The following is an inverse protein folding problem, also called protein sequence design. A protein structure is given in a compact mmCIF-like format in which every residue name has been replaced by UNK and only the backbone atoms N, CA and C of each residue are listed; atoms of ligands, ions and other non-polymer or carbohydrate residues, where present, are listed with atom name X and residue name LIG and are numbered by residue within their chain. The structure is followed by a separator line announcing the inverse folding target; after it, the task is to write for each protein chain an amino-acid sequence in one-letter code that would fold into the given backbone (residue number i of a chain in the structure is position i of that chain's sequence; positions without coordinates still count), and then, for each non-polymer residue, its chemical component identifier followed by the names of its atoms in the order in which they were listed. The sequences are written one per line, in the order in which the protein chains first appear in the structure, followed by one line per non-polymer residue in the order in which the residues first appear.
data_IF_503676178036
#
_entry.id   IF_503676178036
#
_cell.length_a   1.000
_cell.length_b   1.000
_cell.length_c   1.000
_cell.angle_alpha   90.00
_cell.angle_beta   90.00
_cell.angle_gamma   90.00
#
_symmetry.space_group_name_H-M   'P 1'
#
loop_
_entity.id
_entity.type
_entity.pdbx_description
1 polymer ?
#
# COMPACT_ATOMS: atom_id res chain seq x y z
N UNK A 1 -20.31 32.55 -5.64
CA UNK A 1 -20.01 31.47 -4.39
C UNK A 1 -19.19 30.95 -4.52
N UNK A 2 -18.24 31.12 -3.29
CA UNK A 2 -16.56 30.81 -3.11
C UNK A 2 -16.16 29.32 -3.22
N UNK A 3 -15.94 28.75 -4.20
CA UNK A 3 -14.82 27.34 -4.23
C UNK A 3 -13.56 27.64 -3.58
N UNK A 4 -13.98 27.49 -2.16
CA UNK A 4 -13.11 26.99 -1.43
C UNK A 4 -12.10 25.62 -1.81
N UNK A 5 -11.32 25.91 -2.41
CA UNK A 5 -10.35 24.55 -2.29
C UNK A 5 -10.54 24.02 -1.42
N UNK A 6 -11.23 22.47 -1.11
CA UNK A 6 -10.28 22.28 0.27
C UNK A 6 -9.58 21.28 0.05
N UNK A 7 -8.66 21.76 0.61
CA UNK A 7 -7.27 21.22 0.83
C UNK A 7 -7.08 20.38 2.28
N UNK A 8 -7.26 19.21 1.77
CA UNK A 8 -6.69 18.01 2.99
C UNK A 8 -5.99 17.55 2.75
N UNK A 9 -4.98 16.64 3.63
CA UNK A 9 -3.83 15.82 3.45
C UNK A 9 -4.31 14.89 4.39
N UNK A 10 -3.77 13.18 4.30
CA UNK A 10 -3.69 12.44 4.91
C UNK A 10 -2.57 11.63 4.70
N UNK A 11 -2.10 11.12 6.01
CA UNK A 11 -0.91 10.35 6.37
C UNK A 11 -1.33 9.14 6.01
N UNK A 12 -1.18 8.43 5.35
CA UNK A 12 -1.62 6.81 5.35
C UNK A 12 0.00 6.01 5.53
N UNK A 13 0.85 6.13 6.52
CA UNK A 13 1.38 5.23 6.69
C UNK A 13 1.48 4.51 8.46
N UNK A 14 1.79 3.72 8.43
CA UNK A 14 2.36 2.79 9.26
C UNK A 14 3.17 3.25 10.21
N UNK A 15 3.58 3.71 11.83
CA UNK A 15 4.57 3.81 12.04
C UNK A 15 5.95 2.67 11.90
N UNK A 16 7.08 2.76 11.88
CA UNK A 16 8.04 1.56 11.86
C UNK A 16 8.75 1.56 13.25
N UNK A 17 8.70 0.58 13.89
CA UNK A 17 9.03 0.77 15.55
C UNK A 17 9.10 -0.75 15.90
N UNK A 18 9.87 -1.04 16.72
CA UNK A 18 9.71 -2.20 17.53
C UNK A 18 8.94 -2.95 18.14
N UNK A 19 8.92 -4.28 18.07
CA UNK A 19 7.93 -5.09 17.96
C UNK A 19 6.56 -4.67 17.29
N UNK A 20 6.67 -3.44 16.45
CA UNK A 20 5.00 -3.25 16.15
C UNK A 20 5.05 -3.71 13.98
N UNK A 21 3.90 -4.19 14.08
CA UNK A 21 3.69 -4.98 12.21
C UNK A 21 4.94 -5.35 11.82
N UNK A 22 5.50 -6.40 12.64
CA UNK A 22 6.72 -7.43 12.03
C UNK A 22 5.87 -8.36 11.24
N UNK A 23 6.27 -8.57 10.13
CA UNK A 23 5.58 -9.87 9.45
C UNK A 23 5.83 -11.08 9.94
N UNK A 24 5.05 -12.12 10.38
CA UNK A 24 5.46 -13.42 11.37
C UNK A 24 6.80 -14.02 10.26
N UNK A 25 7.84 -14.18 10.83
CA UNK A 25 8.49 -14.99 10.11
C UNK A 25 10.21 -14.16 9.35
N UNK A 26 9.73 -12.86 9.59
CA UNK A 26 10.70 -11.58 9.15
C UNK A 26 11.69 -11.82 10.46
N UNK A 27 12.71 -11.10 10.28
CA UNK A 27 13.34 -10.48 11.69
C UNK A 27 12.84 -9.31 11.90
N UNK A 28 12.92 -8.94 13.71
CA UNK A 28 12.38 -7.88 14.17
C UNK A 28 13.39 -6.61 13.76
N UNK A 29 12.12 -5.67 13.42
CA UNK A 29 12.70 -4.27 13.93
C UNK A 29 13.46 -3.90 15.12
N UNK A 30 14.34 -3.26 14.97
CA UNK A 30 15.45 -2.90 15.84
C UNK A 30 16.12 -1.39 15.54
N UNK A 31 15.32 -0.46 16.55
CA UNK A 31 16.30 1.01 16.65
C UNK A 31 17.06 1.34 17.83
N UNK A 32 18.32 1.16 17.46
CA UNK A 32 19.30 1.35 18.44
C UNK A 32 19.88 2.73 18.61
N UNK A 33 19.91 3.13 19.50
CA UNK A 33 20.32 4.77 20.21
C UNK A 33 21.80 4.12 19.61
N UNK A 34 22.98 5.19 19.12
CA UNK A 34 24.50 5.85 18.61
C UNK A 34 24.38 6.58 19.55
N UNK A 35 23.22 7.70 19.74
CA UNK A 35 23.94 9.13 20.17
C UNK A 35 22.34 9.41 21.24
N UNK A 36 22.82 9.88 22.37
CA UNK A 36 21.39 10.11 22.88
C UNK A 36 21.50 12.29 23.52
N UNK A 37 20.53 12.76 23.32
CA UNK A 37 20.59 13.79 23.67
C UNK A 37 21.30 14.22 25.39
N UNK A 38 20.76 13.43 26.26
CA UNK A 38 21.91 13.37 27.43
C UNK A 38 23.65 13.30 27.56
N UNK A 39 24.50 12.70 26.74
CA UNK A 39 25.45 12.16 26.65
C UNK A 39 25.70 13.41 25.22
N UNK A 40 25.32 13.55 24.50
CA UNK A 40 26.37 13.99 23.09
C UNK A 40 25.00 15.06 22.59
N UNK A 41 24.45 15.87 23.06
CA UNK A 41 23.41 16.75 22.60
C UNK A 41 22.64 16.98 21.52
N UNK A 42 22.94 15.51 20.96
CA UNK A 42 21.96 15.19 19.98
C UNK A 42 21.58 13.63 19.93
N UNK A 43 20.25 13.17 18.85
CA UNK A 43 19.79 12.04 19.00
C UNK A 43 20.33 11.50 17.27
N UNK A 44 20.77 10.08 17.41
CA UNK A 44 21.25 9.41 16.60
C UNK A 44 20.97 7.58 16.19
N UNK A 45 20.48 6.96 15.76
CA UNK A 45 20.36 5.74 15.69
C UNK A 45 20.80 4.67 14.82
N UNK A 46 20.85 3.55 14.89
CA UNK A 46 21.25 2.47 14.15
C UNK A 46 19.42 1.88 13.52
N UNK A 47 19.27 1.68 12.43
CA UNK A 47 17.56 1.04 12.11
C UNK A 47 18.43 -0.42 11.34
N UNK A 48 17.82 -1.27 11.40
CA UNK A 48 17.68 -2.71 11.28
C UNK A 48 16.13 -2.76 11.09
N UNK A 49 15.76 -3.58 9.59
CA UNK A 49 14.73 -3.64 9.36
C UNK A 49 14.40 -4.70 8.34
N UNK A 50 13.35 -5.90 8.57
CA UNK A 50 12.72 -5.89 6.93
C UNK A 50 12.64 -4.76 5.72
N UNK A 51 12.93 -5.09 4.62
CA UNK A 51 12.43 -4.21 3.73
C UNK A 51 10.73 -4.27 3.60
N UNK A 52 10.26 -5.41 3.80
CA UNK A 52 8.88 -5.51 3.46
C UNK A 52 8.16 -5.28 4.94
N UNK A 53 8.32 -4.09 5.70
CA UNK A 53 7.54 -3.69 6.99
C UNK A 53 6.85 -2.29 7.03
N UNK A 54 5.85 -1.93 7.46
CA UNK A 54 5.09 -1.05 7.68
C UNK A 54 4.54 -1.08 6.44
N UNK A 55 3.70 0.08 6.06
CA UNK A 55 3.30 0.94 5.00
C UNK A 55 4.75 0.98 3.81
N UNK A 56 4.33 -0.33 3.08
CA UNK A 56 5.99 -0.58 2.12
C UNK A 56 5.20 -0.76 0.43
N UNK A 57 6.04 -0.92 -0.06
CA UNK A 57 5.72 -1.19 -1.77
C UNK A 57 6.75 -1.98 -2.40
N UNK A 58 6.19 -3.07 -2.88
CA UNK A 58 7.03 -4.16 -3.98
C UNK A 58 7.04 -3.95 -4.99
N UNK A 59 8.13 -4.39 -5.26
CA UNK A 59 8.46 -4.34 -7.08
C UNK A 59 8.30 -6.02 -7.36
N UNK A 60 8.12 -6.10 -8.86
CA UNK A 60 8.84 -7.04 -8.93
C UNK A 60 10.26 -8.14 -9.49
N UNK A 61 11.02 -7.82 -8.71
CA UNK A 61 12.42 -8.46 -8.30
C UNK A 61 11.96 -8.95 -6.74
N UNK A 62 10.96 -8.52 -6.59
CA UNK A 62 10.19 -9.20 -5.15
C UNK A 62 10.12 -10.90 -5.55
N UNK A 63 9.75 -11.26 -6.35
CA UNK A 63 9.13 -12.37 -6.90
C UNK A 63 10.03 -12.76 -8.09
N UNK A 64 10.45 -12.26 -9.08
CA UNK A 64 10.67 -12.01 -10.49
C UNK A 64 12.52 -12.11 -10.28
N UNK A 65 13.45 -12.91 -10.57
CA UNK A 65 14.64 -12.49 -10.60
C UNK A 65 15.06 -11.46 -11.51
N UNK A 66 14.53 -11.39 -12.87
CA UNK A 66 14.39 -10.57 -13.80
C UNK A 66 13.30 -9.07 -13.60
N UNK A 67 12.59 -8.97 -12.88
CA UNK A 67 11.73 -7.93 -12.88
C UNK A 67 12.61 -6.13 -12.30
N UNK A 68 12.23 -5.54 -12.66
CA UNK A 68 12.34 -4.21 -12.00
C UNK A 68 12.79 -4.21 -10.39
N UNK A 69 13.81 -3.62 -9.63
CA UNK A 69 14.05 -3.25 -8.47
C UNK A 69 13.54 -2.52 -8.20
N UNK A 70 13.05 -1.85 -7.20
CA UNK A 70 12.14 -0.93 -6.11
C UNK A 70 12.97 0.84 -6.80
N UNK A 71 14.41 0.68 -7.38
CA UNK A 71 14.74 1.92 -7.61
C UNK A 71 14.82 1.99 -8.89
N UNK A 72 14.76 1.01 -9.84
CA UNK A 72 14.43 1.45 -11.26
C UNK A 72 13.16 1.66 -11.34
N UNK A 73 11.96 1.45 -10.59
CA UNK A 73 11.00 1.63 -10.77
C UNK A 73 10.50 3.10 -11.46
N UNK A 74 9.87 3.57 -12.56
CA UNK A 74 9.10 5.07 -12.45
C UNK A 74 8.81 5.89 -11.77
N UNK A 75 8.75 7.16 -11.16
CA UNK A 75 8.19 7.73 -9.91
C UNK A 75 7.14 8.38 -10.27
N UNK A 76 6.65 7.99 -11.64
CA UNK A 76 4.68 8.06 -12.10
C UNK A 76 4.20 7.13 -11.81
N UNK A 77 4.80 5.79 -11.44
CA UNK A 77 4.13 4.58 -10.48
C UNK A 77 3.42 5.48 -9.16
N UNK A 78 4.11 5.96 -8.74
CA UNK A 78 4.32 6.33 -6.94
C UNK A 78 3.55 7.59 -6.62
N UNK A 79 3.22 8.20 -7.53
CA UNK A 79 2.73 9.55 -7.55
C UNK A 79 1.80 9.88 -8.91
N UNK A 80 0.83 10.24 -8.61
CA UNK A 80 -0.63 11.08 -9.34
C UNK A 80 -2.15 10.58 -9.02
N UNK A 81 -3.17 10.17 -9.91
CA UNK A 81 -4.14 10.08 -9.75
C UNK A 81 -4.56 8.77 -9.32
N UNK A 82 -5.01 8.21 -8.08
CA UNK A 82 -5.55 7.34 -7.32
C UNK A 82 -7.50 7.50 -7.06
N UNK A 83 -7.85 6.21 -7.01
CA UNK A 83 -9.04 5.80 -6.46
C UNK A 83 -9.43 5.21 -5.13
N UNK A 84 -10.21 5.35 -4.51
CA UNK A 84 -11.00 4.61 -3.17
C UNK A 84 -11.40 3.79 -3.75
N UNK A 85 -11.76 2.23 -3.42
CA UNK A 85 -12.93 1.35 -3.41
C UNK A 85 -13.33 0.83 -2.78
N UNK A 86 -14.47 1.03 -2.02
CA UNK A 86 -14.55 0.78 -0.48
C UNK A 86 -15.25 -0.77 -0.78
N UNK A 87 -14.54 -1.68 0.60
CA UNK A 87 -14.33 -2.93 -0.03
C UNK A 87 -15.17 -3.88 1.82
N UNK A 88 -15.72 -2.61 2.47
CA UNK A 88 -15.56 -2.64 4.01
C UNK A 88 -16.57 -3.81 4.65
N UNK A 89 -17.92 -3.50 3.25
CA UNK A 89 -19.49 -4.35 3.65
C UNK A 89 -18.90 -5.39 3.76
N UNK A 90 -18.14 -6.26 2.71
CA UNK A 90 -17.54 -7.73 2.32
C UNK A 90 -16.87 -7.72 3.34
N UNK A 91 -16.12 -7.26 4.23
CA UNK A 91 -14.44 -7.76 4.98
C UNK A 91 -15.42 -8.68 5.78
N UNK A 92 -14.76 -9.49 6.61
CA UNK A 92 -14.72 -10.68 7.13
C UNK A 92 -13.39 -11.71 7.20
N UNK A 93 -12.68 -11.90 8.38
CA UNK A 93 -11.91 -13.01 8.19
C UNK A 93 -12.21 -14.08 6.99
N UNK A 94 -10.43 -13.87 6.99
CA UNK A 94 -10.72 -15.02 5.79
C UNK A 94 -11.06 -14.79 4.33
N UNK A 95 -11.83 -13.86 4.41
CA UNK A 95 -12.65 -13.73 2.92
C UNK A 95 -11.15 -13.64 2.09
N UNK A 96 -11.99 -14.23 0.88
CA UNK A 96 -11.39 -13.63 -0.58
C UNK A 96 -12.30 -12.92 -1.93
N UNK A 97 -11.64 -11.46 -1.35
CA UNK A 97 -12.63 -10.56 -2.45
C UNK A 97 -12.66 -11.06 -3.86
N UNK A 98 -13.48 -10.95 -4.44
CA UNK A 98 -13.48 -12.10 -5.69
C UNK A 98 -13.71 -10.41 -6.90
N UNK A 99 -13.26 -10.94 -8.07
CA UNK A 99 -13.42 -9.78 -9.17
C UNK A 99 -14.81 -8.94 -8.89
N UNK A 100 -16.09 -9.98 -8.72
CA UNK A 100 -17.38 -8.73 -8.91
C UNK A 100 -17.50 -8.38 -7.61
N UNK A 101 -16.76 -8.80 -6.51
CA UNK A 101 -16.82 -7.45 -5.29
C UNK A 101 -15.95 -6.07 -5.58
N UNK A 102 -14.67 -6.23 -6.68
CA UNK A 102 -14.37 -5.40 -7.38
C UNK A 102 -15.21 -4.43 -8.07
N UNK A 103 -15.79 -4.51 -8.98
CA UNK A 103 -16.32 -4.68 -10.22
C UNK A 103 -17.87 -3.62 -9.19
N UNK A 104 -18.17 -4.48 -8.28
CA UNK A 104 -19.36 -3.74 -7.76
C UNK A 104 -18.90 -2.39 -6.99
N UNK A 105 -17.82 -2.09 -6.21
CA UNK A 105 -17.04 -1.40 -5.51
C UNK A 105 -16.98 -0.51 -6.55
N UNK A 106 -16.42 -0.42 -8.11
CA UNK A 106 -16.84 0.22 -9.16
C UNK A 106 -17.30 1.20 -9.45
N UNK A 107 -18.80 -0.13 -9.59
CA UNK A 107 -19.81 0.39 -9.95
C UNK A 107 -20.88 1.06 -8.89
N UNK A 108 -20.15 1.19 -7.54
CA UNK A 108 -21.04 1.84 -6.67
C UNK A 108 -20.66 3.90 -6.88
N UNK A 109 -19.28 3.84 -7.27
CA UNK A 109 -18.90 5.33 -7.88
C UNK A 109 -19.23 5.68 -8.97
N UNK A 110 -19.53 5.07 -9.99
CA UNK A 110 -19.65 5.37 -11.32
C UNK A 110 -19.35 5.28 -12.60
N UNK A 111 -18.51 3.73 -11.92
CA UNK A 111 -17.69 2.77 -13.14
C UNK A 111 -16.79 4.09 -13.61
N UNK A 112 -15.87 4.45 -13.27
CA UNK A 112 -14.80 5.48 -13.87
C UNK A 112 -13.96 4.42 -14.71
N UNK A 113 -13.58 4.94 -15.79
CA UNK A 113 -12.19 4.37 -16.41
C UNK A 113 -10.87 4.19 -15.40
N UNK A 114 -10.15 3.36 -14.83
CA UNK A 114 -9.61 3.19 -13.70
C UNK A 114 -7.84 2.74 -14.33
N UNK A 115 -7.97 2.70 -15.42
CA UNK A 115 -6.76 2.46 -16.45
C UNK A 115 -5.38 3.58 -15.82
N UNK A 116 -4.23 2.64 -15.58
CA UNK A 116 -3.08 3.90 -15.05
C UNK A 116 -3.35 4.45 -14.19
N UNK A 117 -4.56 4.37 -13.41
CA UNK A 117 -4.41 4.77 -11.79
C UNK A 117 -4.13 3.80 -10.33
N UNK A 118 -3.56 4.57 -9.56
CA UNK A 118 -3.34 3.61 -8.77
C UNK A 118 -5.09 3.27 -7.65
N UNK A 119 -4.86 2.02 -7.56
CA UNK A 119 -6.11 1.62 -7.04
C UNK A 119 -5.79 1.25 -5.55
N UNK A 120 -6.72 1.86 -4.91
CA UNK A 120 -6.95 1.61 -3.17
C UNK A 120 -8.05 0.79 -2.92
N UNK A 121 -7.81 -0.39 -2.39
CA UNK A 121 -8.78 -1.38 -1.73
C UNK A 121 -8.72 -1.56 -0.36
N UNK A 122 -10.34 -0.18 0.31
CA UNK A 122 -10.04 0.19 1.43
C UNK A 122 -11.06 -1.20 2.60
N UNK A 123 -10.66 -1.61 3.01
CA UNK A 123 -11.50 -3.57 3.84
C UNK A 123 -11.86 -2.92 5.55
N UNK A 124 -11.32 -1.84 5.53
CA UNK A 124 -10.92 -1.68 6.63
C UNK A 124 -10.55 -2.63 8.02
N UNK A 125 -9.65 -3.37 7.45
CA UNK A 125 -8.62 -4.86 8.05
C UNK A 125 -7.35 -4.20 8.84
N UNK A 126 -7.07 -2.98 8.23
CA UNK A 126 -5.64 -2.15 8.14
C UNK A 126 -6.18 -1.74 10.07
N UNK A 127 -7.42 -1.43 10.41
CA UNK A 127 -7.22 -1.27 11.74
C UNK A 127 -6.89 -2.17 12.76
N UNK A 128 -6.53 -3.48 12.42
CA UNK A 128 -5.88 -4.34 13.29
C UNK A 128 -4.19 -4.99 12.89
N UNK A 129 -3.69 -3.49 12.37
CA UNK A 129 -2.38 -4.20 12.27
C UNK A 129 -1.47 -3.80 13.14
N UNK A 130 -0.21 -4.73 13.27
CA UNK A 130 -0.01 -4.78 14.83
C UNK A 130 -0.56 -5.74 15.61
N UNK A 131 -1.31 -6.31 15.37
CA UNK A 131 -1.72 -7.78 16.12
C UNK A 131 -1.35 -9.03 14.98
N UNK A 132 -1.47 -10.27 15.84
CA UNK A 132 -0.93 -11.45 15.31
C UNK A 132 -2.69 -11.58 13.69
N UNK A 133 -4.06 -11.25 14.49
CA UNK A 133 -5.06 -11.36 13.47
C UNK A 133 -5.18 -10.76 12.46
N UNK A 134 -4.20 -9.69 11.99
CA UNK A 134 -3.42 -9.08 11.09
C UNK A 134 -3.67 -10.21 9.99
N UNK A 135 -2.39 -10.84 10.17
CA UNK A 135 -1.68 -11.94 9.31
C UNK A 135 -2.58 -13.03 9.43
N UNK A 136 -3.15 -13.54 10.25
CA UNK A 136 -3.02 -15.16 10.52
C UNK A 136 -4.84 -15.37 10.15
N UNK A 137 -5.59 -14.34 10.22
CA UNK A 137 -6.97 -14.53 9.63
C UNK A 137 -7.32 -13.27 8.38
N UNK A 138 -6.25 -12.65 7.55
CA UNK A 138 -6.38 -11.44 6.65
C UNK A 138 -7.46 -12.16 5.81
N UNK A 139 -8.42 -10.88 5.29
CA UNK A 139 -9.28 -10.99 4.02
C UNK A 139 -7.99 -11.11 3.21
N UNK A 140 -8.17 -11.11 1.50
CA UNK A 140 -7.82 -11.39 0.72
C UNK A 140 -7.84 -11.05 -0.83
N UNK A 141 -7.11 -10.97 -1.71
CA UNK A 141 -7.59 -10.83 -2.95
C UNK A 141 -7.60 -12.33 -3.68
N UNK A 142 -8.99 -12.76 -4.46
CA UNK A 142 -8.73 -13.75 -5.24
C UNK A 142 -7.88 -13.82 -6.45
N UNK A 143 -7.48 -14.67 -7.15
CA UNK A 143 -6.32 -14.67 -8.52
C UNK A 143 -7.48 -13.80 -9.51
N UNK A 144 -8.87 -14.20 -9.56
CA UNK A 144 -9.67 -13.43 -10.68
C UNK A 144 -9.57 -12.03 -10.19
N UNK A 145 -9.70 -11.64 -9.19
CA UNK A 145 -9.52 -10.01 -8.59
C UNK A 145 -8.40 -9.15 -9.33
N UNK A 146 -7.00 -10.06 -8.56
CA UNK A 146 -5.96 -9.65 -9.21
C UNK A 146 -5.70 -9.76 -10.99
N UNK A 147 -5.88 -10.53 -11.37
CA UNK A 147 -6.46 -10.45 -12.74
C UNK A 147 -6.95 -9.74 -13.32
N UNK A 148 -8.10 -9.43 -13.05
CA UNK A 148 -9.29 -8.23 -13.21
C UNK A 148 -8.46 -6.82 -12.91
N UNK A 149 -7.87 -6.53 -12.44
CA UNK A 149 -6.87 -5.23 -12.07
C UNK A 149 -5.77 -5.37 -13.01
N UNK A 150 -5.24 -6.36 -13.21
CA UNK A 150 -4.26 -6.44 -14.88
C UNK A 150 -4.82 -6.28 -16.03
N UNK A 151 -5.76 -6.61 -15.48
CA UNK A 151 -6.95 -6.70 -17.28
C UNK A 151 -7.29 -4.93 -17.72
N UNK A 152 -7.52 -4.28 -16.33
CA UNK A 152 -7.76 -2.64 -16.14
C UNK A 152 -6.49 -1.86 -16.64
N UNK A 153 -5.10 -2.08 -16.27
CA UNK A 153 -4.32 -1.91 -16.79
C UNK A 153 -4.04 -0.20 -15.26
N UNK A 154 -4.41 -0.97 -14.21
CA UNK A 154 -4.24 -0.21 -13.31
C UNK A 154 -2.25 0.13 -12.68
N UNK A 155 -1.94 1.02 -12.61
CA UNK A 155 -0.29 1.82 -12.49
C UNK A 155 -0.24 1.04 -10.97
N UNK A 156 -0.75 0.62 -10.12
CA UNK A 156 -0.47 0.38 -8.60
C UNK A 156 -1.38 0.13 -7.90
N UNK A 157 -1.63 -1.04 -7.27
CA UNK A 157 -2.92 -1.27 -6.30
C UNK A 157 -2.37 -1.36 -4.72
N UNK A 158 -3.02 -0.81 -3.92
CA UNK A 158 -2.74 -0.57 -2.42
C UNK A 158 -3.75 -1.24 -1.26
N UNK A 159 -3.64 -1.67 -0.28
CA UNK A 159 -4.48 -2.33 0.48
C UNK A 159 -3.98 -2.20 2.11
N UNK A 160 -5.34 -2.41 2.65
CA UNK A 160 -5.16 -2.32 4.02
C UNK A 160 -5.28 -3.63 4.92
N UNK A 161 -5.01 -4.28 3.67
CA UNK A 161 -4.74 -5.92 3.94
C UNK A 161 -3.66 -6.47 3.28
N UNK A 162 -3.25 -7.82 4.00
CA UNK A 162 -2.48 -8.25 2.92
C UNK A 162 -2.94 -8.91 1.70
N UNK A 163 -2.30 -8.75 0.38
CA UNK A 163 -2.98 -9.05 -0.68
C UNK A 163 -3.02 -10.95 -0.72
N UNK A 164 -2.26 -11.02 -0.52
CA UNK A 164 -2.18 -12.93 -0.57
C UNK A 164 -3.29 -13.74 0.90
N UNK A 165 -3.56 -14.80 1.44
CA UNK A 165 -4.10 -15.25 2.33
C UNK A 165 -3.48 -16.08 3.23
N UNK A 166 -3.13 -15.28 4.37
CA UNK A 166 -2.22 -16.16 5.70
C UNK A 166 -1.40 -15.58 5.84
N UNK A 167 -1.37 -13.95 5.72
CA UNK A 167 -0.43 -12.73 5.78
C UNK A 167 0.79 -12.97 4.59
N UNK A 168 0.32 -13.38 3.39
CA UNK A 168 1.04 -13.42 1.87
C UNK A 168 2.18 -15.18 2.32
N UNK A 169 1.77 -15.54 2.90
CA UNK A 169 2.10 -16.90 3.29
C UNK A 169 2.64 -17.41 1.59
N UNK A 170 3.75 -18.00 1.18
CA UNK A 170 3.82 -18.79 -0.28
C UNK A 170 2.72 -20.14 -0.30
N UNK A 171 1.99 -19.61 -1.86
CA UNK A 171 2.70 -19.55 -2.98
C UNK A 171 2.79 -18.27 -2.88
N UNK A 172 1.93 -17.51 -2.81
CA UNK A 172 1.37 -16.01 -2.88
C UNK A 172 0.94 -15.30 -4.26
N UNK A 173 -0.25 -16.20 -4.81
CA UNK A 173 -0.46 -16.31 -5.83
C UNK A 173 -0.68 -15.07 -6.31
N UNK A 174 -1.25 -13.87 -5.40
CA UNK A 174 -1.68 -12.39 -6.13
C UNK A 174 -0.64 -11.83 -6.09
N UNK A 175 0.34 -12.01 -5.47
CA UNK A 175 1.82 -10.96 -5.55
C UNK A 175 2.58 -11.51 -6.97
N UNK A 176 2.01 -12.83 -7.29
CA UNK A 176 3.10 -13.21 -8.74
C UNK A 176 1.95 -12.55 -10.02
N UNK A 177 0.68 -12.56 -9.53
CA UNK A 177 -0.04 -11.67 -10.85
C UNK A 177 -0.14 -10.74 -11.08
N UNK A 178 0.05 -10.09 -10.63
CA UNK A 178 0.29 -8.18 -10.07
C UNK A 178 2.09 -8.25 -10.38
N UNK A 179 2.76 -8.65 -9.89
CA UNK A 179 4.30 -8.07 -9.97
C UNK A 179 4.76 -8.76 -11.27
N UNK A 180 4.24 -9.82 -11.80
CA UNK A 180 4.49 -9.92 -13.20
C UNK A 180 4.06 -9.32 -14.35
N UNK A 181 2.94 -8.64 -14.06
CA UNK A 181 2.58 -7.91 -15.13
C UNK A 181 3.27 -5.93 -14.66
N UNK A 182 4.16 -5.66 -14.04
CA UNK A 182 4.60 -4.85 -13.00
C UNK A 182 3.88 -4.07 -12.68
N UNK A 183 3.00 -4.54 -11.77
CA UNK A 183 1.82 -3.34 -10.80
C UNK A 183 2.57 -3.75 -9.75
N UNK A 184 2.97 -2.24 -9.24
CA UNK A 184 3.38 -2.81 -7.73
C UNK A 184 2.52 -2.68 -6.78
N UNK A 185 2.87 -3.23 -5.60
CA UNK A 185 1.96 -3.38 -4.51
C UNK A 185 2.17 -2.47 -3.22
N UNK A 186 1.79 -2.05 -2.85
CA UNK A 186 1.41 -0.61 -2.15
C UNK A 186 0.43 -1.47 -0.65
N UNK A 187 1.45 -1.74 0.48
CA UNK A 187 0.97 -2.92 1.21
C UNK A 187 0.96 -2.30 2.34
N UNK A 188 -0.12 -2.57 3.35
CA UNK A 188 -0.48 -2.22 4.91
C UNK A 188 -0.49 -0.36 4.80
N UNK A 189 -1.76 0.16 4.01
CA UNK A 189 -2.24 1.24 3.85
C UNK A 189 -3.07 1.60 5.09
N UNK A 190 -2.23 2.78 5.95
CA UNK A 190 -3.17 3.09 6.96
C UNK A 190 -4.04 4.22 6.78
N UNK A 191 -5.28 4.26 7.82
CA UNK A 191 -6.01 5.63 7.99
C UNK A 191 -6.71 5.83 6.49
N UNK A 192 -6.93 4.61 5.84
CA UNK A 192 -8.07 5.27 4.55
C UNK A 192 -9.46 5.81 4.91
N UNK A 193 -10.05 5.65 6.28
CA UNK A 193 -11.46 6.08 6.18
C UNK A 193 -11.36 7.46 6.35
N UNK A 194 -9.85 7.97 6.59
CA UNK A 194 -9.97 9.32 6.28
C UNK A 194 -9.72 10.20 5.04
N UNK A 195 -9.62 9.28 4.08
CA UNK A 195 -9.91 10.21 2.57
C UNK A 195 -11.10 10.49 2.45
N UNK A 196 -11.20 11.78 1.94
CA UNK A 196 -12.83 12.17 2.29
C UNK A 196 -13.29 12.13 0.97
N UNK A 197 -12.50 11.89 -0.47
CA UNK A 197 -12.95 11.73 -1.81
C UNK A 197 -12.75 10.06 -1.93
N UNK A 198 -13.13 9.98 -3.21
CA UNK A 198 -13.17 9.23 -4.21
C UNK A 198 -11.66 9.07 -4.88
N UNK A 199 -11.66 9.93 -5.72
CA UNK A 199 -10.18 10.55 -6.50
C UNK A 199 -9.78 11.83 -6.12
N UNK A 200 -8.63 11.12 -5.75
CA UNK A 200 -7.24 11.82 -5.18
C UNK A 200 -6.28 11.95 -5.65
N UNK A 201 -4.89 12.66 -5.10
CA UNK A 201 -3.76 12.57 -5.61
C UNK A 201 -3.01 11.53 -4.46
N UNK A 202 -2.26 10.53 -5.30
CA UNK A 202 -1.54 9.54 -4.40
C UNK A 202 -0.10 10.00 -4.17
N UNK A 203 0.69 10.08 -3.23
CA UNK A 203 2.08 10.56 -3.10
C UNK A 203 2.72 8.71 -1.86
N UNK A 204 3.82 7.94 -2.73
CA UNK A 204 3.61 6.49 -2.20
C UNK A 204 5.03 6.45 -2.33
N UNK A 205 6.24 7.46 -2.49
CA UNK A 205 7.51 7.57 -2.47
C UNK A 205 7.98 6.43 -2.19
N UNK A 206 8.91 5.16 -1.59
CA UNK A 206 8.95 4.52 -1.60
C UNK A 206 10.90 4.61 -0.71
N UNK A 207 11.66 4.00 -0.20
CA UNK A 207 13.26 4.51 -0.15
C UNK A 207 14.28 4.07 -0.91
N UNK A 208 15.05 4.58 -1.68
CA UNK A 208 14.96 4.42 -3.03
C UNK A 208 16.40 3.21 -2.64
N UNK A 209 16.59 1.91 -2.22
CA UNK A 209 17.06 0.67 -1.78
C UNK A 209 17.55 0.19 -3.05
N UNK A 210 18.87 0.29 -3.66
CA UNK A 210 20.00 -0.35 -4.59
C UNK A 210 19.37 -1.72 -4.91
N UNK A 211 18.47 -2.13 -5.48
CA UNK A 211 18.89 -4.39 -5.81
C UNK A 211 17.54 -4.40 -5.10
N UNK A 212 16.63 -3.50 -4.50
CA UNK A 212 16.10 -4.17 -3.31
C UNK A 212 14.45 -4.59 -3.80
N UNK A 213 14.01 -6.24 -3.32
CA UNK A 213 12.35 -6.62 -4.15
C UNK A 213 11.41 -5.31 -3.49
N UNK A 214 12.04 -4.31 -2.98
CA UNK A 214 10.88 -3.30 -2.04
C UNK A 214 11.11 -2.39 -1.12
N UNK A 215 10.45 -1.82 -0.47
CA UNK A 215 11.10 -0.83 0.75
C UNK A 215 10.16 -0.09 1.03
N UNK A 216 10.30 0.22 2.49
CA UNK A 216 9.12 1.24 3.37
C UNK A 216 8.90 2.55 2.38
N UNK A 217 7.46 2.91 2.55
CA UNK A 217 7.18 4.24 2.00
C UNK A 217 6.54 5.24 2.86
N UNK A 218 6.50 6.44 2.72
CA UNK A 218 6.10 7.35 3.48
C UNK A 218 5.05 7.49 2.24
N UNK A 219 3.18 7.29 2.72
CA UNK A 219 2.16 7.62 2.12
C UNK A 219 1.70 8.21 2.34
N UNK A 220 1.22 9.51 1.11
CA UNK A 220 0.22 10.72 1.15
C UNK A 220 -1.01 10.52 0.33
N UNK A 221 -2.28 10.99 0.87
CA UNK A 221 -3.11 11.48 -0.06
C UNK A 221 -3.73 12.86 0.36
N UNK A 222 -3.94 13.67 -0.83
CA UNK A 222 -4.36 14.98 -0.70
C UNK A 222 -5.13 15.00 -2.00
N UNK A 223 -6.48 16.22 -1.76
CA UNK A 223 -6.99 16.78 -2.63
C UNK A 223 -6.48 17.19 -3.54
N UNK A 224 -7.11 16.89 -5.19
CA UNK A 224 -6.48 17.04 -6.40
C UNK A 224 -6.40 19.05 -6.42
N UNK A 225 -5.28 19.44 -6.60
CA UNK A 225 -5.18 20.58 -7.39
C UNK A 225 -6.19 21.36 -8.05
N UNK A 226 -7.09 22.17 -8.09
CA UNK A 226 -7.32 22.57 -8.85
C UNK A 226 -6.17 22.92 -10.15
N UNK A 227 -5.66 22.66 -10.62
CA UNK A 227 -4.63 23.71 -12.01
C UNK A 227 -5.34 24.39 -12.76
N UNK A 228 -5.62 25.31 -11.58
CA UNK A 228 -6.32 26.57 -12.22
C UNK A 228 -4.16 27.50 -12.94
N UNK A 229 -4.83 27.18 -14.19
CA UNK A 229 -3.31 27.70 -15.36
C UNK A 229 -3.74 28.52 -15.48
N UNK A 230 -3.10 29.94 -14.31
CA UNK A 230 -3.11 31.18 -14.69
C UNK A 230 -2.20 31.50 -16.13
#
# INVERSE_FOLDING_TARGET
MDSSTKTWRVDLSHPIAEGYGNLPGHPPTKLVPIHTHTQHGRSNAYLSMSIHVGTHIDAPYHFFPQGFTIDQEPLDKFCGLAILLDLQKRCQPNYGFSRDDLIEALASIGSPNISSLRVLLHSGWGKKYGSLEYYQNNPYLSIEAATWLVEQKVALVGLDFPPDAKGGAAPAPVHQVLLRENICILENVAHMEQIPETIFELICLPIKLAQAGGAPARVLARALKNLSIM
#
